data_IF_522472074781
#
_entry.id   IF_522472074781
#
_cell.length_a   1.000
_cell.length_b   1.000
_cell.length_c   1.000
_cell.angle_alpha   90.00
_cell.angle_beta   90.00
_cell.angle_gamma   90.00
#
_symmetry.space_group_name_H-M   'P 1'
#
loop_
_entity.id
_entity.type
_entity.pdbx_description
1 polymer ?
#
# COMPACT_ATOMS: atom_id res chain seq x y z
N UNK A 1 29.37 -8.82 50.35
CA UNK A 1 29.72 -7.33 49.34
C UNK A 1 30.43 -7.76 48.27
N UNK A 2 29.83 -8.34 46.48
CA UNK A 2 28.71 -7.59 46.19
C UNK A 2 28.98 -6.45 45.14
N UNK A 3 28.75 -7.40 43.54
CA UNK A 3 29.01 -6.52 42.52
C UNK A 3 28.46 -7.53 41.45
N UNK A 4 27.05 -7.32 41.15
CA UNK A 4 26.48 -8.32 39.84
C UNK A 4 26.61 -7.52 38.73
N UNK A 5 27.52 -7.76 37.54
CA UNK A 5 27.91 -6.98 36.32
C UNK A 5 26.17 -7.40 35.90
N UNK A 6 25.36 -5.95 35.57
CA UNK A 6 24.34 -5.81 34.71
C UNK A 6 24.61 -6.46 32.96
N UNK A 7 24.91 -6.96 32.77
CA UNK A 7 24.88 -7.61 31.03
C UNK A 7 23.77 -6.49 30.56
N UNK A 8 24.43 -5.40 29.62
CA UNK A 8 23.70 -4.60 28.87
C UNK A 8 23.00 -5.57 27.77
N UNK A 9 22.23 -5.17 27.26
CA UNK A 9 21.02 -6.08 26.73
C UNK A 9 21.09 -5.69 25.02
N UNK A 10 21.44 -6.31 24.08
CA UNK A 10 21.45 -5.77 22.82
C UNK A 10 20.57 -5.31 22.23
N UNK A 11 20.63 -4.45 21.36
CA UNK A 11 18.78 -3.84 20.83
C UNK A 11 18.27 -5.08 20.43
N UNK A 12 18.96 -6.33 19.49
CA UNK A 12 18.16 -7.45 19.17
C UNK A 12 17.50 -8.26 20.38
N UNK A 13 17.95 -8.28 21.24
CA UNK A 13 17.54 -9.16 23.01
C UNK A 13 16.68 -7.94 23.63
N UNK A 14 16.23 -6.95 23.01
CA UNK A 14 15.59 -5.83 23.97
C UNK A 14 14.24 -6.11 22.80
N UNK A 15 14.74 -5.66 21.41
CA UNK A 15 13.63 -5.73 20.14
C UNK A 15 12.26 -7.45 20.07
N UNK A 16 13.45 -8.51 20.53
CA UNK A 16 12.74 -9.90 20.93
C UNK A 16 11.70 -9.58 22.46
N UNK A 17 11.94 -9.21 23.13
CA UNK A 17 11.01 -9.12 24.21
C UNK A 17 9.76 -8.21 24.29
N UNK A 18 9.97 -7.29 23.34
CA UNK A 18 9.17 -6.60 23.02
C UNK A 18 8.64 -6.86 21.16
N UNK A 19 8.81 -7.75 21.13
CA UNK A 19 8.15 -8.02 19.88
C UNK A 19 6.84 -7.76 19.15
N UNK A 20 6.18 -8.33 20.60
CA UNK A 20 4.62 -8.27 20.36
C UNK A 20 3.67 -6.78 20.54
N UNK A 21 4.54 -6.25 21.00
CA UNK A 21 3.86 -4.91 21.64
C UNK A 21 4.72 -3.93 20.57
N UNK A 22 5.25 -4.34 19.77
CA UNK A 22 6.08 -3.39 18.81
C UNK A 22 5.22 -3.79 17.52
N UNK A 23 4.78 -4.97 17.01
CA UNK A 23 4.37 -5.52 16.25
C UNK A 23 2.91 -4.59 16.08
N UNK A 24 2.03 -5.04 17.65
CA UNK A 24 0.35 -4.45 17.57
C UNK A 24 0.77 -2.77 17.34
N UNK A 25 1.58 -2.24 17.90
CA UNK A 25 1.70 -0.56 17.80
C UNK A 25 2.24 -0.19 16.51
N UNK A 26 3.02 -1.05 15.51
CA UNK A 26 3.28 -1.14 13.73
C UNK A 26 1.67 -1.35 13.58
N UNK A 27 1.31 -2.79 13.73
CA UNK A 27 -0.10 -2.76 13.00
C UNK A 27 -1.03 -1.37 12.91
N UNK A 28 -1.68 -0.92 14.44
CA UNK A 28 -2.19 0.11 14.49
C UNK A 28 -1.61 1.67 13.65
N UNK A 29 -0.84 1.93 13.98
CA UNK A 29 0.04 2.89 12.61
C UNK A 29 -0.18 3.04 11.88
N UNK A 30 0.14 1.33 11.45
CA UNK A 30 -0.50 1.47 9.77
C UNK A 30 -1.99 0.94 8.94
N UNK A 31 -2.68 1.34 10.55
CA UNK A 31 -4.18 1.43 10.40
C UNK A 31 -4.61 2.87 10.11
N UNK A 32 -3.86 3.89 10.51
CA UNK A 32 -4.17 5.06 10.46
C UNK A 32 -3.68 5.28 8.77
N UNK A 33 -4.98 6.67 8.27
CA UNK A 33 -3.95 6.95 6.93
C UNK A 33 -2.69 7.54 6.92
N UNK A 34 -2.50 8.24 7.95
CA UNK A 34 -1.57 8.81 8.20
C UNK A 34 0.26 7.43 7.89
N UNK A 35 -0.27 6.72 8.76
CA UNK A 35 0.49 5.58 9.02
C UNK A 35 0.73 4.29 7.80
N UNK A 36 -0.15 4.89 7.22
CA UNK A 36 -0.41 4.13 5.86
C UNK A 36 -0.13 4.90 4.57
N UNK A 37 0.05 6.25 4.77
CA UNK A 37 0.44 6.76 3.73
C UNK A 37 2.10 6.88 3.81
N UNK A 38 2.75 6.92 4.69
CA UNK A 38 3.72 6.75 4.34
C UNK A 38 5.03 5.39 4.75
N UNK A 39 4.11 4.31 4.58
CA UNK A 39 4.66 2.91 4.37
C UNK A 39 4.44 2.74 2.51
N UNK A 40 3.15 3.29 2.25
CA UNK A 40 3.47 3.56 1.01
C UNK A 40 4.03 4.29 0.12
N UNK A 41 3.91 5.39 0.72
CA UNK A 41 5.29 5.76 0.58
C UNK A 41 6.43 5.60 0.37
N UNK A 42 7.16 4.84 1.59
CA UNK A 42 8.20 4.58 1.09
C UNK A 42 8.76 3.02 0.16
N UNK A 43 6.90 2.19 0.05
CA UNK A 43 7.07 1.13 -0.76
C UNK A 43 7.43 1.81 -2.28
N UNK A 44 6.84 2.47 -2.55
CA UNK A 44 7.03 3.08 -4.05
C UNK A 44 8.05 3.44 -4.66
N UNK A 45 8.30 4.54 -4.07
CA UNK A 45 10.39 4.67 -4.12
C UNK A 45 10.91 3.67 -4.21
N UNK A 46 11.01 3.04 -3.29
CA UNK A 46 11.69 1.66 -3.09
C UNK A 46 11.34 0.81 -4.71
N UNK A 47 10.09 0.48 -4.91
CA UNK A 47 9.98 -0.09 -5.82
C UNK A 47 10.20 1.17 -7.49
N UNK A 48 10.35 2.18 -7.33
CA UNK A 48 10.27 2.27 -8.58
C UNK A 48 12.07 2.93 -8.87
N UNK A 49 12.96 2.81 -7.69
CA UNK A 49 14.36 2.73 -7.61
C UNK A 49 14.96 1.37 -8.39
N UNK A 50 14.25 0.39 -7.99
CA UNK A 50 14.47 -0.86 -8.65
C UNK A 50 14.10 -1.09 -10.36
N UNK A 51 13.22 -0.57 -11.03
CA UNK A 51 12.99 -0.15 -11.94
C UNK A 51 13.49 1.35 -13.17
N UNK A 52 14.14 1.93 -11.96
CA UNK A 52 14.34 3.16 -12.39
C UNK A 52 13.59 4.50 -13.49
N UNK A 53 12.35 3.51 -12.73
CA UNK A 53 11.21 4.92 -12.44
C UNK A 53 11.17 6.33 -11.98
N UNK A 54 10.38 7.42 -12.48
CA UNK A 54 10.48 8.33 -11.29
C UNK A 54 9.65 8.04 -10.28
N UNK A 55 9.65 8.75 -8.90
CA UNK A 55 8.71 8.48 -7.64
C UNK A 55 9.11 9.82 -7.49
N UNK A 56 7.85 10.74 -7.85
CA UNK A 56 7.30 12.16 -7.29
C UNK A 56 6.80 12.12 -6.09
N UNK A 57 5.10 11.44 -6.03
CA UNK A 57 4.71 10.98 -4.77
C UNK A 57 4.90 11.88 -3.63
N UNK A 58 4.41 12.57 -2.89
CA UNK A 58 4.44 12.71 -1.52
C UNK A 58 3.79 12.54 -0.57
N UNK A 59 3.85 12.20 1.23
CA UNK A 59 3.31 11.80 2.05
C UNK A 59 1.72 11.93 1.79
N UNK A 60 2.09 13.39 2.17
CA UNK A 60 0.87 14.26 1.97
C UNK A 60 -0.49 13.92 0.70
N UNK A 61 0.22 13.95 -0.48
CA UNK A 61 -0.66 13.68 -1.93
C UNK A 61 -1.38 11.80 -1.59
N UNK A 62 -0.27 10.95 -1.06
CA UNK A 62 -1.20 9.34 -0.80
C UNK A 62 -2.00 10.02 0.67
N UNK A 63 -1.70 10.70 1.62
CA UNK A 63 -2.57 10.73 2.39
C UNK A 63 -3.84 11.66 2.05
N UNK A 64 -3.53 12.09 1.32
CA UNK A 64 -5.22 12.82 0.89
C UNK A 64 -5.70 11.96 0.00
N UNK A 65 -5.26 11.19 -0.80
CA UNK A 65 -5.85 10.05 -1.85
C UNK A 65 -6.68 8.80 -0.78
N UNK A 66 -6.10 9.16 0.49
CA UNK A 66 -6.44 7.35 1.06
C UNK A 66 -7.77 8.10 2.26
N UNK A 67 -7.74 9.54 2.33
CA UNK A 67 -9.23 9.66 2.84
C UNK A 67 -10.33 10.17 1.73
N UNK A 68 -9.68 9.74 0.75
CA UNK A 68 -10.78 9.56 -0.37
C UNK A 68 -11.54 8.10 -0.25
N UNK A 69 -11.77 8.00 -1.62
CA UNK A 69 -12.08 6.73 -2.18
C UNK A 69 -11.26 6.18 -3.23
N UNK A 70 -11.66 4.84 -3.65
CA UNK A 70 -11.05 4.57 -4.73
C UNK A 70 -11.69 5.01 -6.34
N UNK A 71 -10.09 5.91 -6.82
CA UNK A 71 -10.27 6.81 -7.85
C UNK A 71 -11.22 5.92 -9.32
N UNK A 72 -10.96 4.53 -9.27
CA UNK A 72 -11.50 3.40 -10.10
C UNK A 72 -12.99 3.35 -9.94
N UNK A 73 -13.69 3.14 -9.41
CA UNK A 73 -14.91 2.45 -8.57
C UNK A 73 -15.33 3.24 -7.38
N UNK A 74 -15.16 4.72 -7.00
CA UNK A 74 -16.28 4.82 -6.26
C UNK A 74 -16.02 4.43 -4.46
N UNK A 75 -15.46 3.16 -4.31
CA UNK A 75 -15.21 2.46 -3.44
C UNK A 75 -14.48 2.69 -2.16
N UNK A 76 -14.63 2.94 -0.75
CA UNK A 76 -13.77 3.22 0.12
C UNK A 76 -12.80 2.11 0.42
N UNK A 77 -11.47 2.69 1.27
CA UNK A 77 -10.44 1.98 1.31
C UNK A 77 -10.81 1.22 2.92
N UNK A 78 -10.24 0.06 3.08
CA UNK A 78 -9.81 -0.91 4.11
C UNK A 78 -8.49 -0.86 4.60
N UNK A 79 -7.84 -0.39 5.61
CA UNK A 79 -7.01 0.02 6.53
C UNK A 79 -6.35 -1.07 6.99
N UNK A 80 -7.50 -1.92 7.82
CA UNK A 80 -7.16 -2.85 8.67
C UNK A 80 -7.14 -4.08 8.32
N UNK A 81 -6.64 -4.93 8.94
CA UNK A 81 -6.82 -6.59 8.31
C UNK A 81 -5.91 -7.46 7.88
N UNK A 82 -5.31 -6.50 7.15
CA UNK A 82 -3.48 -6.83 6.13
C UNK A 82 -3.64 -6.37 4.68
N UNK A 83 -3.42 -7.14 4.20
CA UNK A 83 -3.79 -6.72 2.50
C UNK A 83 -4.79 -7.63 1.73
N UNK A 84 -5.98 -6.66 1.65
CA UNK A 84 -7.08 -7.61 1.50
C UNK A 84 -7.85 -6.78 0.20
N UNK A 85 -8.89 -7.22 0.03
CA UNK A 85 -9.40 -7.20 -1.73
C UNK A 85 -10.00 -4.95 -1.49
N UNK A 86 -9.85 -4.79 -0.67
CA UNK A 86 -10.35 -3.06 -0.60
C UNK A 86 -9.18 -1.96 -0.04
N UNK A 87 -8.10 -3.15 0.53
CA UNK A 87 -6.74 -2.39 0.64
C UNK A 87 -6.89 -1.38 -0.53
N UNK A 88 -5.95 -0.14 -0.22
CA UNK A 88 -5.42 0.64 -0.78
C UNK A 88 -4.38 0.69 -1.87
N UNK A 89 -4.34 1.04 -3.26
CA UNK A 89 -3.34 1.02 -3.48
C UNK A 89 -2.47 1.90 -4.94
N UNK A 90 -1.30 2.10 -5.25
CA UNK A 90 -1.13 3.11 -6.21
C UNK A 90 -0.88 2.51 -7.66
N UNK A 91 -1.48 2.92 -8.25
CA UNK A 91 -1.98 2.33 -9.56
C UNK A 91 -1.54 3.10 -11.00
N UNK A 92 -0.59 2.89 -11.32
CA UNK A 92 0.11 3.67 -12.75
C UNK A 92 -0.64 3.58 -14.19
N UNK A 93 -1.33 4.43 -14.50
CA UNK A 93 -2.44 4.94 -15.41
C UNK A 93 -1.81 4.37 -17.01
N UNK A 94 -0.18 4.98 -17.35
CA UNK A 94 0.21 4.31 -17.70
C UNK A 94 1.77 4.15 -16.98
N UNK A 95 1.75 2.63 -17.44
CA UNK A 95 3.04 1.48 -16.60
C UNK A 95 4.57 1.85 -17.37
N UNK A 96 4.35 2.45 -18.51
CA UNK A 96 5.77 3.13 -18.97
C UNK A 96 6.49 4.03 -18.12
N UNK A 97 5.53 4.92 -17.64
CA UNK A 97 6.05 5.75 -16.71
C UNK A 97 5.98 6.11 -14.99
N UNK A 98 7.01 6.89 -14.40
CA UNK A 98 7.17 6.68 -13.35
C UNK A 98 5.97 6.83 -11.92
N UNK A 99 6.27 7.13 -10.82
CA UNK A 99 4.92 7.10 -9.90
C UNK A 99 4.81 8.50 -9.66
N UNK A 100 3.80 9.54 -10.66
CA UNK A 100 3.62 10.95 -10.33
C UNK A 100 2.49 11.33 -10.21
N UNK A 101 2.08 12.29 -9.39
CA UNK A 101 0.45 12.84 -9.32
C UNK A 101 -0.21 12.55 -10.80
N UNK A 102 0.51 12.84 -11.57
CA UNK A 102 -0.28 12.68 -12.93
C UNK A 102 -0.49 11.63 -13.49
N UNK A 103 0.18 10.86 -13.06
CA UNK A 103 0.12 9.11 -13.42
C UNK A 103 -0.10 8.16 -12.74
N UNK A 104 -0.47 8.41 -11.51
CA UNK A 104 -0.81 8.05 -10.33
C UNK A 104 -2.26 8.03 -10.13
N UNK A 105 -2.97 7.50 -9.83
CA UNK A 105 -3.86 7.36 -9.41
C UNK A 105 -3.94 5.99 -7.76
N UNK A 106 -5.07 6.12 -7.00
CA UNK A 106 -5.31 5.28 -5.52
C UNK A 106 -6.60 4.48 -5.73
N UNK A 107 -6.07 3.18 -6.17
CA UNK A 107 -7.61 2.82 -6.20
C UNK A 107 -7.11 1.06 -5.14
N UNK A 108 -9.02 0.33 -5.07
CA UNK A 108 -8.28 -0.87 -4.46
C UNK A 108 -7.37 -1.60 -5.07
N UNK A 109 -7.01 -2.56 -4.13
CA UNK A 109 -5.87 -3.74 -4.37
C UNK A 109 -6.13 -4.40 -5.27
N UNK A 110 -7.52 -4.84 -5.33
CA UNK A 110 -8.64 -6.05 -6.06
C UNK A 110 -8.55 -5.23 -7.61
N UNK A 111 -8.83 -4.36 -7.65
CA UNK A 111 -8.71 -3.36 -9.29
C UNK A 111 -7.45 -3.51 -9.80
N UNK A 112 -6.30 -3.20 -9.08
CA UNK A 112 -4.83 -3.48 -9.46
C UNK A 112 -4.66 -4.86 -9.59
N UNK A 113 -4.94 -5.86 -8.98
CA UNK A 113 -4.42 -7.05 -9.47
C UNK A 113 -5.05 -7.52 -10.43
N UNK A 114 -6.84 -7.46 -10.41
CA UNK A 114 -7.21 -7.47 -11.62
C UNK A 114 -6.78 -6.67 -13.03
N UNK A 115 -6.60 -5.80 -13.38
CA UNK A 115 -5.44 -5.30 -14.49
C UNK A 115 -4.47 -5.80 -14.86
N UNK A 116 -3.24 -5.79 -13.61
CA UNK A 116 -2.00 -6.12 -13.76
C UNK A 116 -1.45 -5.86 -14.73
N UNK A 117 -0.33 -6.76 -15.59
CA UNK A 117 -0.07 -6.22 -16.66
C UNK A 117 -0.59 -6.04 -17.81
N UNK A 118 -1.95 -6.42 -18.56
CA UNK A 118 -2.95 -5.92 -19.10
C UNK A 118 -3.58 -4.94 -19.56
N UNK A 119 -3.22 -3.96 -17.98
CA UNK A 119 -3.90 -2.89 -17.79
C UNK A 119 -5.86 -2.75 -18.08
N UNK A 120 -6.24 -1.64 -17.68
CA UNK A 120 -7.73 -1.48 -17.67
C UNK A 120 -8.19 -1.83 -19.34
N UNK A 121 -7.51 -1.64 -20.16
CA UNK A 121 -8.04 -1.05 -21.89
C UNK A 121 -8.26 -2.66 -22.51
N UNK A 122 -7.18 -3.49 -21.49
CA UNK A 122 -7.47 -4.80 -21.86
C UNK A 122 -8.08 -5.33 -20.82
N UNK A 123 -8.35 -5.70 -19.48
CA UNK A 123 -8.90 -6.23 -18.81
C UNK A 123 -11.03 -5.71 -18.65
N UNK A 124 -11.12 -4.60 -18.91
CA UNK A 124 -12.52 -3.96 -18.70
C UNK A 124 -13.24 -4.37 -19.87
N UNK A 125 -12.91 -4.73 -21.41
CA UNK A 125 -13.96 -5.64 -22.36
C UNK A 125 -14.38 -7.17 -21.79
N UNK A 126 -13.13 -7.75 -22.05
CA UNK A 126 -13.20 -9.56 -20.88
C UNK A 126 -14.48 -9.21 -19.93
N UNK A 127 -14.07 -8.27 -18.65
CA UNK A 127 -14.94 -8.46 -17.53
C UNK A 127 -16.62 -8.08 -18.15
N UNK A 128 -16.30 -6.78 -18.91
CA UNK A 128 -18.31 -6.56 -19.29
C UNK A 128 -18.56 -7.95 -20.17
N UNK A 129 -18.15 -8.38 -21.10
CA UNK A 129 -18.39 -9.59 -21.66
C UNK A 129 -19.02 -10.92 -20.72
N UNK A 130 -17.75 -11.10 -19.42
CA UNK A 130 -18.11 -12.09 -18.24
C UNK A 130 -20.02 -11.61 -17.47
N UNK A 131 -19.57 -9.89 -16.87
CA UNK A 131 -20.75 -9.80 -16.72
C UNK A 131 -22.08 -9.78 -17.22
N UNK A 132 -22.06 -9.33 -18.69
CA UNK A 132 -23.57 -10.04 -18.82
C UNK A 132 -23.54 -10.83 -19.61
N UNK A 133 -22.83 -11.41 -19.66
CA UNK A 133 -23.52 -13.00 -20.15
C UNK A 133 -23.98 -13.62 -18.00
N UNK A 134 -23.31 -12.98 -17.10
CA UNK A 134 -23.71 -13.52 -15.32
C UNK A 134 -25.29 -13.02 -15.39
N UNK A 135 -25.35 -11.92 -15.94
CA UNK A 135 -26.75 -11.14 -15.20
C UNK A 135 -27.54 -10.39 -16.52
N UNK A 136 -27.23 -10.79 -17.37
CA UNK A 136 -27.62 -10.44 -18.76
C UNK A 136 -29.07 -11.80 -19.33
#
# INVERSE_FOLDING_TARGET
MGNKARKKITDRAKYLRNRDTYVTRSRAYRATTHGRAVEMWHSHRRTAKVRGLDATLTKEWIEEKLNGVCEATGLGFELTGGRGPKSPSLDRMDSSKGYTPENTRMVLWAINLACGDWGQEVFLPIANEWIVETYG
#
